data_IF_825453903003
#
_entry.id   IF_825453903003
#
_cell.length_a   1.000
_cell.length_b   1.000
_cell.length_c   1.000
_cell.angle_alpha   90.00
_cell.angle_beta   90.00
_cell.angle_gamma   90.00
#
_symmetry.space_group_name_H-M   'P 1'
#
loop_
_entity.id
_entity.type
_entity.pdbx_description
1 polymer ?
#
# COMPACT_ATOMS: atom_id res chain seq x y z
N UNK A 1 -15.45 17.02 -20.07
CA UNK A 1 -15.32 17.06 -18.84
C UNK A 1 -16.32 16.40 -18.22
N UNK A 2 -15.79 16.12 -16.98
CA UNK A 2 -16.69 15.76 -15.72
C UNK A 2 -17.32 16.42 -14.35
N UNK A 3 -17.76 15.86 -13.87
CA UNK A 3 -18.00 16.38 -12.27
C UNK A 3 -18.03 15.51 -10.83
N UNK A 4 -17.49 16.05 -10.50
CA UNK A 4 -17.39 14.70 -8.97
C UNK A 4 -18.62 15.11 -8.10
N UNK A 5 -19.24 16.02 -8.03
CA UNK A 5 -20.07 16.56 -7.32
C UNK A 5 -21.14 17.25 -8.16
N UNK A 6 -21.93 16.51 -8.86
CA UNK A 6 -23.35 17.32 -9.80
C UNK A 6 -24.74 17.90 -9.12
N UNK A 7 -24.56 17.36 -7.75
CA UNK A 7 -25.06 17.94 -6.86
C UNK A 7 -25.60 19.23 -6.54
N UNK A 8 -24.01 19.57 -6.48
CA UNK A 8 -23.11 21.10 -5.98
C UNK A 8 -24.36 22.76 -7.10
N UNK A 9 -24.65 22.15 -8.24
CA UNK A 9 -25.54 22.80 -9.28
C UNK A 9 -27.03 22.73 -8.65
N UNK A 10 -27.53 22.70 -7.82
CA UNK A 10 -28.63 22.86 -7.12
C UNK A 10 -28.29 24.55 -6.06
N UNK A 11 -27.03 24.66 -6.00
CA UNK A 11 -26.62 26.12 -5.44
C UNK A 11 -26.41 26.88 -6.49
N UNK A 12 -27.15 26.78 -7.47
CA UNK A 12 -27.10 28.07 -8.68
C UNK A 12 -28.55 28.39 -8.24
N UNK A 13 -29.51 27.60 -7.41
CA UNK A 13 -30.27 28.44 -7.13
C UNK A 13 -30.11 30.03 -5.86
N UNK A 14 -28.83 30.30 -5.40
CA UNK A 14 -28.29 31.05 -4.89
C UNK A 14 -28.01 32.47 -5.45
N UNK A 15 -28.61 32.33 -6.99
CA UNK A 15 -28.60 33.19 -7.89
C UNK A 15 -29.53 34.54 -8.11
N UNK A 16 -30.73 33.59 -7.15
CA UNK A 16 -32.14 34.41 -7.32
C UNK A 16 -31.63 35.34 -6.31
N UNK A 17 -30.84 35.38 -4.66
CA UNK A 17 -30.32 36.31 -4.17
C UNK A 17 -30.15 37.85 -4.99
N UNK A 18 -29.27 37.97 -5.28
CA UNK A 18 -28.79 39.69 -5.68
C UNK A 18 -29.58 40.03 -6.81
N UNK A 19 -30.89 38.71 -7.58
CA UNK A 19 -31.42 39.43 -8.59
C UNK A 19 -32.75 40.07 -7.95
N UNK A 20 -33.24 39.45 -6.84
CA UNK A 20 -34.60 39.90 -6.14
C UNK A 20 -33.97 41.14 -5.07
N UNK A 21 -32.53 41.00 -4.44
CA UNK A 21 -32.23 42.37 -3.70
C UNK A 21 -31.96 43.48 -4.81
N UNK A 22 -31.94 42.94 -6.32
CA UNK A 22 -31.76 43.94 -7.34
C UNK A 22 -32.89 44.71 -7.29
N UNK A 23 -33.82 43.93 -8.12
CA UNK A 23 -35.42 44.55 -8.08
C UNK A 23 -36.05 45.09 -7.28
N UNK A 24 -35.53 44.71 -5.88
CA UNK A 24 -36.09 45.29 -4.72
C UNK A 24 -35.45 46.84 -4.17
N UNK A 25 -34.23 47.07 -4.88
CA UNK A 25 -33.70 48.07 -4.96
C UNK A 25 -34.82 49.30 -5.31
N UNK A 26 -35.23 49.87 -4.01
CA UNK A 26 -36.14 51.32 -4.65
C UNK A 26 -34.97 52.34 -4.65
N UNK A 27 -34.61 53.28 -5.54
CA UNK A 27 -34.13 54.26 -5.78
C UNK A 27 -34.07 55.18 -4.50
N UNK A 28 -33.19 54.98 -3.67
CA UNK A 28 -33.35 56.62 -2.53
C UNK A 28 -32.84 57.59 -3.20
N UNK A 29 -34.30 58.27 -3.10
CA UNK A 29 -35.01 59.80 -3.36
C UNK A 29 -33.53 60.48 -2.28
N UNK A 30 -32.52 61.28 -2.73
CA UNK A 30 -31.98 61.78 -2.57
C UNK A 30 -32.75 63.26 -2.60
N UNK A 31 -32.76 63.85 -0.95
CA UNK A 31 -33.82 65.15 -1.12
C UNK A 31 -32.48 66.34 -1.50
N UNK A 32 -32.78 66.95 -2.54
CA UNK A 32 -31.68 67.79 -3.17
C UNK A 32 -32.48 68.72 -2.29
N UNK A 33 -31.83 69.87 -1.77
CA UNK A 33 -32.56 71.38 -1.10
C UNK A 33 -32.98 72.00 -2.74
N UNK A 34 -34.23 72.54 -3.24
CA UNK A 34 -33.99 73.32 -3.71
C UNK A 34 -35.26 74.55 -3.55
N UNK A 35 -34.67 75.73 -3.04
CA UNK A 35 -34.68 76.96 -3.25
C UNK A 35 -36.38 77.45 -3.98
N UNK A 36 -36.25 76.98 -5.14
CA UNK A 36 -37.47 77.64 -5.97
C UNK A 36 -39.07 76.48 -5.85
N UNK A 37 -39.15 76.06 -4.92
CA UNK A 37 -40.56 74.97 -4.94
C UNK A 37 -41.78 76.05 -5.03
N UNK A 38 -41.28 77.63 -4.40
CA UNK A 38 -42.49 77.87 -4.79
C UNK A 38 -43.40 78.67 -6.48
N UNK A 39 -42.78 77.88 -6.75
CA UNK A 39 -42.97 78.30 -8.72
C UNK A 39 -42.83 76.92 -9.53
N UNK A 40 -43.22 75.65 -8.87
CA UNK A 40 -43.79 74.00 -9.51
C UNK A 40 -45.15 73.98 -9.09
N UNK A 41 -45.59 74.01 -10.37
CA UNK A 41 -47.26 73.68 -10.66
C UNK A 41 -47.42 72.15 -10.33
N UNK A 42 -48.60 72.14 -9.32
CA UNK A 42 -48.46 70.45 -9.36
C UNK A 42 -49.32 69.49 -10.14
N UNK A 43 -48.59 68.03 -10.37
CA UNK A 43 -48.85 66.87 -10.54
C UNK A 43 -48.46 66.61 -12.46
N UNK A 44 -46.90 66.03 -11.91
CA UNK A 44 -46.57 65.24 -12.33
C UNK A 44 -46.54 63.68 -11.58
N UNK A 45 -47.46 62.78 -12.13
CA UNK A 45 -47.12 61.15 -11.51
C UNK A 45 -46.07 60.93 -11.37
N UNK A 46 -45.18 60.40 -10.49
CA UNK A 46 -44.04 59.76 -10.54
C UNK A 46 -44.06 58.63 -11.49
N UNK A 47 -43.90 58.45 -12.55
CA UNK A 47 -43.92 56.92 -13.44
C UNK A 47 -42.80 56.31 -13.20
N UNK A 48 -42.88 55.25 -11.75
CA UNK A 48 -42.09 54.10 -11.57
C UNK A 48 -41.80 52.97 -12.42
N UNK A 49 -40.83 53.47 -13.17
CA UNK A 49 -39.91 52.24 -13.90
C UNK A 49 -38.58 51.89 -13.30
N UNK A 50 -38.76 50.74 -13.39
CA UNK A 50 -37.51 50.04 -12.64
C UNK A 50 -36.14 50.51 -13.57
N UNK A 51 -35.58 51.47 -12.84
CA UNK A 51 -33.99 51.76 -13.99
C UNK A 51 -33.03 50.79 -13.59
N UNK A 52 -32.80 49.70 -14.14
CA UNK A 52 -31.51 48.99 -14.03
C UNK A 52 -30.35 49.89 -13.64
N UNK A 53 -30.13 50.44 -12.57
CA UNK A 53 -28.83 51.06 -12.66
C UNK A 53 -27.21 50.32 -11.72
N UNK A 54 -26.52 50.05 -12.71
CA UNK A 54 -25.60 48.99 -11.92
C UNK A 54 -25.70 47.90 -12.52
N UNK A 55 -25.89 47.63 -13.71
CA UNK A 55 -26.20 45.94 -13.95
C UNK A 55 -24.45 45.52 -14.11
N UNK A 56 -23.61 46.00 -14.91
CA UNK A 56 -22.31 45.78 -14.27
C UNK A 56 -21.31 44.60 -13.29
N UNK A 57 -22.15 45.38 -12.41
CA UNK A 57 -22.08 45.13 -10.88
C UNK A 57 -22.90 43.59 -10.46
N UNK A 58 -24.05 43.85 -10.90
CA UNK A 58 -25.43 42.45 -10.81
C UNK A 58 -24.46 41.48 -11.61
N UNK A 59 -23.87 41.82 -12.92
CA UNK A 59 -23.34 40.74 -13.78
C UNK A 59 -22.10 39.88 -12.92
N UNK A 60 -21.55 40.93 -12.07
CA UNK A 60 -19.86 40.41 -11.30
C UNK A 60 -20.89 39.62 -10.35
N UNK A 61 -21.53 39.91 -9.55
CA UNK A 61 -22.02 39.13 -8.33
C UNK A 61 -23.14 37.61 -8.77
N UNK A 62 -23.51 37.94 -10.22
CA UNK A 62 -24.37 36.69 -10.50
C UNK A 62 -22.75 35.16 -11.15
N UNK A 63 -21.71 36.07 -11.63
CA UNK A 63 -20.68 35.66 -12.21
C UNK A 63 -19.67 34.86 -11.18
N UNK A 64 -19.43 35.52 -10.15
CA UNK A 64 -18.95 35.12 -8.83
C UNK A 64 -19.54 33.99 -8.26
N UNK A 65 -21.10 33.91 -8.11
CA UNK A 65 -21.85 32.94 -7.35
C UNK A 65 -21.74 31.62 -8.15
N UNK A 66 -21.94 31.53 -9.70
CA UNK A 66 -21.98 30.79 -11.19
C UNK A 66 -20.35 30.15 -10.46
N UNK A 67 -18.91 30.46 -10.17
CA UNK A 67 -18.02 30.26 -10.46
C UNK A 67 -17.32 29.63 -9.02
N UNK A 68 -18.32 29.92 -7.98
CA UNK A 68 -18.04 29.48 -6.62
C UNK A 68 -18.60 28.12 -6.87
N UNK A 69 -20.27 28.25 -7.40
CA UNK A 69 -21.25 26.91 -7.67
C UNK A 69 -19.79 25.40 -8.64
N UNK A 70 -19.25 26.04 -9.10
CA UNK A 70 -18.40 25.45 -10.53
C UNK A 70 -17.40 25.01 -9.73
N UNK A 71 -16.99 25.84 -8.45
CA UNK A 71 -15.89 25.09 -8.04
C UNK A 71 -16.31 24.56 -6.67
N UNK A 72 -17.63 24.33 -6.62
CA UNK A 72 -18.24 23.15 -5.60
C UNK A 72 -18.04 21.93 -6.41
N UNK A 73 -18.79 22.06 -7.86
CA UNK A 73 -18.97 20.75 -8.69
C UNK A 73 -17.96 19.91 -8.85
N UNK A 74 -16.51 20.91 -8.25
CA UNK A 74 -15.68 20.03 -8.85
C UNK A 74 -15.25 19.34 -10.27
N UNK A 75 -15.35 20.31 -11.07
CA UNK A 75 -15.11 20.19 -12.61
C UNK A 75 -13.65 19.22 -12.45
N UNK A 76 -13.40 18.41 -13.12
CA UNK A 76 -11.95 17.53 -13.51
C UNK A 76 -12.27 17.16 -15.46
N UNK A 77 -11.00 17.71 -15.69
CA UNK A 77 -10.48 17.35 -17.11
C UNK A 77 -9.96 16.10 -17.56
N UNK A 78 -10.78 14.70 -18.09
CA UNK A 78 -9.65 13.46 -18.37
C UNK A 78 -8.89 13.84 -19.45
N UNK A 79 -7.79 13.79 -19.02
CA UNK A 79 -6.61 14.10 -20.37
C UNK A 79 -6.35 13.05 -20.88
N UNK A 80 -7.12 12.94 -22.52
CA UNK A 80 -6.29 11.60 -23.03
C UNK A 80 -5.20 12.15 -24.14
N UNK A 81 -4.47 11.33 -23.30
CA UNK A 81 -2.61 11.55 -23.88
C UNK A 81 -2.92 9.94 -24.99
N UNK A 82 -1.88 10.34 -25.87
CA UNK A 82 -1.83 9.54 -27.26
C UNK A 82 -0.96 8.52 -26.25
N UNK A 83 -1.64 7.17 -27.02
CA UNK A 83 -1.65 6.21 -26.52
C UNK A 83 0.63 5.44 -27.00
N UNK A 84 1.17 5.35 -25.65
CA UNK A 84 2.57 5.33 -25.80
C UNK A 84 2.91 3.70 -25.57
N UNK A 85 3.93 3.80 -26.49
CA UNK A 85 4.55 2.28 -26.63
C UNK A 85 5.76 2.04 -25.54
N UNK A 86 5.52 1.10 -24.47
CA UNK A 86 6.46 0.94 -23.43
C UNK A 86 7.31 -0.58 -23.65
N UNK A 87 8.40 -0.26 -23.05
CA UNK A 87 9.89 -1.51 -23.16
C UNK A 87 10.40 -1.41 -22.14
N UNK A 88 10.53 -2.60 -21.50
CA UNK A 88 9.91 -2.76 -20.02
C UNK A 88 11.20 -3.99 -20.29
N UNK A 89 12.12 -3.61 -19.32
CA UNK A 89 13.34 -4.68 -19.70
C UNK A 89 13.97 -5.32 -17.69
N UNK A 90 13.62 -6.72 -17.61
CA UNK A 90 13.95 -7.47 -16.29
C UNK A 90 15.43 -6.96 -16.85
N UNK A 91 16.06 -6.98 -15.54
CA UNK A 91 17.72 -6.84 -15.13
C UNK A 91 18.11 -8.14 -14.99
N UNK A 92 19.35 -8.37 -15.99
CA UNK A 92 19.98 -9.42 -16.11
C UNK A 92 19.65 -10.41 -17.67
N UNK A 93 18.98 -10.10 -18.12
CA UNK A 93 18.47 -9.93 -19.95
C UNK A 93 19.62 -9.07 -20.58
N UNK A 94 20.13 -9.72 -21.48
CA UNK A 94 21.13 -9.22 -22.58
C UNK A 94 19.80 -8.72 -23.43
N UNK A 95 19.51 -7.71 -24.15
CA UNK A 95 18.85 -7.46 -24.85
C UNK A 95 19.24 -6.41 -26.19
N UNK A 96 20.55 -6.25 -26.27
CA UNK A 96 20.82 -5.27 -27.23
C UNK A 96 21.43 -6.06 -28.36
N UNK A 97 21.02 -5.76 -29.53
CA UNK A 97 20.89 -6.64 -30.84
C UNK A 97 19.17 -7.48 -30.79
N UNK A 98 18.70 -7.17 -30.00
CA UNK A 98 16.87 -7.93 -30.52
C UNK A 98 16.22 -7.36 -31.20
N UNK A 99 15.90 -7.68 -32.23
CA UNK A 99 15.02 -6.96 -33.65
C UNK A 99 13.71 -7.37 -33.06
N UNK A 100 13.11 -6.65 -34.11
CA UNK A 100 11.67 -6.32 -34.65
C UNK A 100 10.97 -5.56 -32.76
N UNK A 101 11.78 -4.97 -32.10
CA UNK A 101 11.44 -3.85 -30.60
C UNK A 101 10.94 -2.58 -30.77
N UNK A 102 10.24 -2.26 -30.27
CA UNK A 102 9.29 -0.76 -30.47
C UNK A 102 10.43 0.04 -30.81
N UNK A 103 10.70 0.58 -32.24
CA UNK A 103 11.49 2.01 -32.69
C UNK A 103 10.97 3.20 -32.44
N UNK A 104 11.56 4.22 -32.60
CA UNK A 104 11.64 5.71 -32.05
C UNK A 104 11.53 6.54 -31.08
N UNK A 105 11.33 7.47 -30.84
CA UNK A 105 12.02 8.43 -29.54
C UNK A 105 11.10 8.48 -28.42
N UNK A 106 9.97 8.37 -29.53
CA UNK A 106 8.32 8.04 -28.68
C UNK A 106 8.08 6.92 -27.40
N UNK A 107 9.14 5.87 -27.58
CA UNK A 107 9.41 4.77 -26.83
C UNK A 107 9.83 4.59 -25.24
N UNK A 108 8.70 4.53 -24.27
CA UNK A 108 9.33 4.78 -23.11
C UNK A 108 10.49 2.76 -22.86
N UNK A 109 11.23 3.43 -22.92
CA UNK A 109 12.51 2.31 -22.36
C UNK A 109 12.75 1.93 -21.34
N UNK A 110 12.21 1.37 -20.17
CA UNK A 110 12.98 1.06 -18.70
C UNK A 110 12.89 0.28 -18.53
N UNK A 111 13.77 0.15 -17.12
CA UNK A 111 13.90 -1.06 -16.40
C UNK A 111 12.77 -1.28 -15.55
N UNK A 112 12.86 -2.77 -15.96
CA UNK A 112 11.86 -3.37 -14.87
C UNK A 112 12.28 -3.35 -13.09
N UNK A 113 12.47 -2.32 -12.63
CA UNK A 113 12.86 -2.61 -11.31
C UNK A 113 12.03 -1.04 -10.76
N UNK A 114 12.06 -1.07 -9.25
CA UNK A 114 10.71 -0.03 -8.76
C UNK A 114 11.57 1.67 -9.12
N UNK A 115 10.74 2.44 -9.57
CA UNK A 115 10.46 3.64 -10.40
C UNK A 115 10.64 3.40 -11.32
N UNK A 116 10.54 2.27 -12.17
CA UNK A 116 10.85 2.65 -13.87
C UNK A 116 12.06 3.24 -14.44
N UNK A 117 13.43 3.25 -13.89
CA UNK A 117 14.58 3.78 -14.57
C UNK A 117 14.72 3.77 -15.59
N UNK A 118 15.26 4.89 -16.71
CA UNK A 118 15.28 4.56 -18.14
C UNK A 118 16.57 3.50 -18.24
N UNK A 119 16.33 3.15 -19.44
CA UNK A 119 17.14 2.14 -19.98
C UNK A 119 19.06 2.58 -20.17
N UNK A 120 19.15 3.83 -20.06
CA UNK A 120 19.91 4.78 -20.45
C UNK A 120 20.85 5.08 -18.77
N UNK A 121 20.20 4.31 -17.84
CA UNK A 121 20.96 4.15 -16.50
C UNK A 121 21.47 2.98 -16.37
N UNK A 122 22.45 2.67 -15.78
CA UNK A 122 23.02 1.49 -15.42
C UNK A 122 22.01 0.55 -15.10
N UNK A 123 22.47 -1.40 -15.19
CA UNK A 123 21.37 -1.75 -15.05
C UNK A 123 21.36 -2.03 -13.40
N UNK A 124 20.01 -2.08 -13.05
CA UNK A 124 19.81 -2.02 -11.14
C UNK A 124 20.54 -3.71 -10.51
N UNK A 125 21.17 -3.34 -9.14
CA UNK A 125 21.85 -4.41 -9.01
C UNK A 125 21.34 -5.83 -8.74
N UNK A 126 21.85 -6.88 -8.87
CA UNK A 126 21.05 -8.18 -8.95
C UNK A 126 20.54 -8.85 -7.53
N UNK A 127 19.58 -7.88 -6.82
CA UNK A 127 18.43 -8.18 -6.31
C UNK A 127 17.79 -8.91 -6.99
N UNK A 128 16.59 -9.92 -6.23
CA UNK A 128 15.69 -9.86 -6.71
C UNK A 128 14.27 -8.93 -7.03
N UNK A 129 14.24 -8.34 -8.11
CA UNK A 129 13.02 -7.39 -8.17
C UNK A 129 11.95 -8.80 -8.22
N UNK A 130 11.00 -7.95 -7.51
CA UNK A 130 9.87 -8.37 -7.56
C UNK A 130 8.81 -7.96 -8.93
N UNK A 131 9.13 -8.69 -9.74
CA UNK A 131 8.71 -8.81 -11.27
C UNK A 131 7.46 -8.97 -11.29
N UNK A 132 6.38 -9.83 -10.45
CA UNK A 132 4.52 -9.78 -10.20
C UNK A 132 4.29 -8.33 -10.02
N UNK A 133 4.47 -7.99 -9.14
CA UNK A 133 4.44 -6.83 -8.24
C UNK A 133 4.53 -5.57 -9.18
N UNK A 134 5.35 -5.55 -9.66
CA UNK A 134 5.97 -4.09 -10.45
C UNK A 134 5.38 -4.02 -12.47
N UNK A 135 5.03 -5.35 -13.02
CA UNK A 135 4.03 -5.00 -13.81
C UNK A 135 2.52 -5.02 -13.52
N UNK A 136 1.92 -5.33 -12.08
CA UNK A 136 1.01 -4.61 -11.62
C UNK A 136 1.13 -3.71 -11.84
N UNK A 137 1.59 -2.61 -10.54
CA UNK A 137 2.11 -1.51 -10.45
C UNK A 137 1.86 -0.87 -11.86
N UNK A 138 3.09 -1.18 -13.19
CA UNK A 138 2.24 -0.43 -14.06
C UNK A 138 1.17 -0.20 -14.61
N UNK A 139 0.53 -2.06 -14.84
CA UNK A 139 -0.70 -1.73 -15.23
C UNK A 139 -1.70 -1.08 -14.60
N UNK A 140 -1.48 -0.75 -13.08
CA UNK A 140 -2.83 -0.02 -12.77
C UNK A 140 -2.37 1.80 -12.69
N UNK A 141 -0.81 2.31 -13.34
CA UNK A 141 -0.89 3.72 -13.18
C UNK A 141 -0.97 3.85 -14.83
N UNK A 142 -0.42 3.02 -15.76
CA UNK A 142 -0.41 3.31 -17.12
C UNK A 142 -2.04 3.54 -18.11
N UNK A 143 -2.01 4.92 -18.82
CA UNK A 143 -3.26 5.30 -19.02
C UNK A 143 -3.33 3.69 -20.27
N UNK A 144 -5.01 3.44 -20.45
CA UNK A 144 -5.46 2.63 -20.92
C UNK A 144 -5.22 1.89 -22.53
N UNK A 145 -5.00 2.93 -23.47
CA UNK A 145 -4.17 3.15 -24.43
C UNK A 145 -3.08 2.83 -24.79
N UNK A 146 -1.78 2.48 -23.68
CA UNK A 146 -0.57 1.89 -24.16
C UNK A 146 -0.54 0.75 -23.99
N UNK A 147 0.56 0.52 -24.96
CA UNK A 147 1.18 -1.33 -25.44
C UNK A 147 2.48 -1.54 -24.68
N UNK A 148 2.06 -2.79 -24.07
CA UNK A 148 3.33 -2.67 -22.72
C UNK A 148 3.93 -3.89 -24.22
N UNK A 149 5.39 -3.74 -23.63
CA UNK A 149 6.82 -5.01 -24.16
C UNK A 149 7.44 -4.88 -23.28
N UNK A 150 7.44 -6.58 -22.80
CA UNK A 150 8.63 -6.65 -21.86
C UNK A 150 9.66 -7.46 -22.08
N UNK A 151 10.55 -7.62 -22.00
CA UNK A 151 11.35 -8.77 -22.47
C UNK A 151 11.98 -9.45 -20.48
N UNK A 152 11.70 -10.45 -20.87
CA UNK A 152 12.06 -11.20 -19.36
C UNK A 152 13.26 -12.73 -19.95
N UNK A 153 13.63 -12.80 -18.53
CA UNK A 153 15.02 -14.03 -19.07
C UNK A 153 13.79 -15.07 -19.26
N UNK A 154 15.26 -16.30 -19.38
CA UNK A 154 14.45 -17.71 -19.39
C UNK A 154 13.47 -18.54 -17.91
N UNK A 155 14.27 -18.13 -16.98
CA UNK A 155 13.98 -18.21 -15.51
C UNK A 155 13.62 -16.78 -15.37
N UNK A 156 12.49 -16.82 -14.84
CA UNK A 156 11.96 -15.30 -14.04
C UNK A 156 12.11 -15.75 -12.78
N UNK A 157 12.20 -14.87 -11.82
CA UNK A 157 12.24 -14.51 -10.69
C UNK A 157 11.48 -13.26 -10.33
N UNK A 158 10.89 -13.37 -8.74
CA UNK A 158 10.05 -11.99 -8.23
C UNK A 158 8.89 -12.94 -8.18
N UNK A 159 8.04 -13.72 -8.50
CA UNK A 159 6.73 -14.55 -8.65
C UNK A 159 6.51 -14.37 -7.20
N UNK A 160 5.08 -14.45 -7.22
CA UNK A 160 4.03 -14.47 -5.77
C UNK A 160 3.55 -15.74 -6.14
N UNK A 161 3.92 -16.47 -6.43
CA UNK A 161 2.61 -17.79 -7.35
C UNK A 161 1.49 -17.87 -7.90
N UNK A 162 1.03 -16.54 -7.89
CA UNK A 162 0.14 -16.38 -9.23
C UNK A 162 0.50 -16.27 -10.89
N UNK A 163 -0.36 -16.90 -11.41
CA UNK A 163 -0.31 -16.21 -13.23
C UNK A 163 -0.61 -14.77 -13.25
N UNK A 164 0.27 -14.04 -13.58
CA UNK A 164 0.13 -12.82 -13.81
C UNK A 164 -1.20 -12.32 -14.46
N UNK A 165 -2.43 -11.77 -14.28
CA UNK A 165 -3.36 -11.18 -14.92
C UNK A 165 -3.10 -9.70 -15.31
N UNK A 166 -3.11 -8.74 -16.24
CA UNK A 166 -3.21 -7.50 -16.64
C UNK A 166 -4.49 -6.96 -17.38
N UNK A 167 -4.47 -5.70 -17.79
CA UNK A 167 -5.84 -5.58 -17.87
C UNK A 167 -5.44 -4.99 -19.53
N UNK A 168 -4.73 -5.71 -19.98
CA UNK A 168 -3.80 -5.49 -21.58
C UNK A 168 -3.65 -6.65 -22.04
N UNK A 169 -2.91 -6.56 -23.29
CA UNK A 169 -2.26 -7.69 -23.86
C UNK A 169 -0.96 -7.19 -23.42
N UNK A 170 -0.12 -7.80 -23.11
CA UNK A 170 1.48 -7.59 -23.42
C UNK A 170 2.19 -8.79 -24.47
N UNK A 171 3.03 -7.58 -25.27
CA UNK A 171 4.20 -8.55 -25.94
C UNK A 171 5.26 -9.14 -25.15
N UNK A 172 4.83 -10.34 -24.65
CA UNK A 172 6.08 -11.20 -23.79
C UNK A 172 7.22 -11.58 -24.55
N UNK A 173 8.48 -11.23 -24.74
CA UNK A 173 9.36 -11.89 -25.14
C UNK A 173 10.18 -12.17 -23.93
N UNK A 174 10.17 -13.68 -24.90
CA UNK A 174 11.07 -14.42 -23.41
C UNK A 174 12.91 -14.35 -24.48
N UNK A 175 13.93 -14.26 -23.64
CA UNK A 175 15.59 -13.89 -23.86
C UNK A 175 16.33 -14.90 -22.96
N UNK A 176 17.43 -14.80 -23.98
CA UNK A 176 18.45 -15.88 -23.02
C UNK A 176 18.62 -15.30 -21.35
N UNK A 177 19.10 -15.34 -20.94
CA UNK A 177 19.31 -14.94 -19.25
C UNK A 177 18.47 -15.98 -18.23
N UNK A 178 18.77 -15.70 -17.08
CA UNK A 178 18.33 -15.75 -15.41
C UNK A 178 18.19 -14.69 -14.56
N UNK A 179 17.23 -14.63 -13.85
CA UNK A 179 16.57 -13.55 -12.70
C UNK A 179 17.61 -13.70 -12.33
N UNK A 180 18.30 -12.66 -11.19
CA UNK A 180 19.02 -13.40 -9.70
C UNK A 180 18.02 -14.21 -8.95
N UNK A 181 18.44 -15.17 -8.33
CA UNK A 181 18.27 -15.82 -7.06
C UNK A 181 17.84 -14.56 -5.96
N UNK A 182 16.34 -14.82 -5.54
CA UNK A 182 16.35 -14.16 -4.32
C UNK A 182 17.31 -14.50 -3.27
N UNK A 183 18.01 -13.67 -2.87
CA UNK A 183 18.81 -14.44 -1.63
C UNK A 183 17.78 -14.46 -0.09
N UNK A 184 17.97 -15.56 -0.30
CA UNK A 184 17.30 -16.80 0.71
C UNK A 184 18.39 -15.73 2.64
N UNK A 185 17.95 -15.46 2.95
CA UNK A 185 18.27 -14.71 4.47
C UNK A 185 18.80 -15.66 4.66
N UNK A 186 20.40 -15.88 5.27
CA UNK A 186 20.54 -17.31 5.70
C UNK A 186 19.77 -17.29 7.20
N UNK A 187 18.92 -18.38 7.32
CA UNK A 187 17.70 -18.62 7.90
C UNK A 187 18.80 -18.86 9.19
N UNK A 188 18.60 -17.85 10.48
CA UNK A 188 19.43 -17.47 11.78
C UNK A 188 19.28 -18.82 12.28
N UNK A 189 20.27 -19.49 13.16
CA UNK A 189 20.31 -20.66 13.93
C UNK A 189 19.30 -20.41 14.77
N UNK A 190 17.97 -21.06 15.10
CA UNK A 190 16.89 -20.58 16.24
C UNK A 190 17.59 -20.94 17.62
N UNK A 191 17.13 -19.34 18.02
CA UNK A 191 17.46 -19.32 19.10
C UNK A 191 17.21 -20.11 20.69
N UNK A 192 17.50 -20.99 20.91
CA UNK A 192 16.54 -21.93 21.75
C UNK A 192 17.45 -21.43 23.24
N UNK A 193 16.53 -20.96 24.08
CA UNK A 193 16.76 -20.97 25.67
C UNK A 193 16.21 -21.85 26.90
N UNK A 194 16.78 -22.74 27.67
CA UNK A 194 16.20 -23.81 28.57
C UNK A 194 15.84 -22.74 29.87
N UNK A 195 14.39 -22.68 29.96
CA UNK A 195 14.00 -22.75 31.55
C UNK A 195 14.27 -23.07 32.90
N UNK A 196 14.88 -22.42 33.41
CA UNK A 196 15.52 -22.80 35.05
C UNK A 196 15.15 -24.08 35.68
N UNK A 197 13.64 -24.39 35.55
CA UNK A 197 12.80 -25.51 35.74
C UNK A 197 12.92 -26.51 35.04
N UNK A 198 13.05 -26.53 34.06
CA UNK A 198 13.54 -27.67 32.82
C UNK A 198 14.74 -28.13 33.16
N UNK A 199 15.57 -27.48 33.83
CA UNK A 199 17.20 -27.60 33.68
C UNK A 199 17.69 -29.55 33.80
N UNK A 200 16.53 -30.27 35.27
CA UNK A 200 16.59 -31.38 35.34
C UNK A 200 16.47 -32.38 34.75
N UNK A 201 15.76 -31.55 33.73
CA UNK A 201 15.13 -32.75 32.94
C UNK A 201 15.97 -33.67 32.51
N UNK A 202 15.75 -35.02 31.70
CA UNK A 202 15.97 -35.90 31.36
C UNK A 202 16.47 -35.29 29.58
N UNK A 203 15.01 -35.12 29.13
CA UNK A 203 14.84 -34.33 27.85
C UNK A 203 16.19 -33.23 27.47
N UNK A 204 16.85 -32.50 28.60
CA UNK A 204 17.34 -31.61 28.28
C UNK A 204 18.29 -31.87 27.73
N UNK A 205 19.37 -33.14 28.04
CA UNK A 205 20.41 -33.43 27.30
C UNK A 205 20.21 -33.14 25.43
N UNK A 206 19.11 -33.54 25.18
CA UNK A 206 18.33 -34.14 23.81
C UNK A 206 18.50 -32.77 23.04
N UNK A 207 18.09 -31.62 23.61
CA UNK A 207 17.77 -30.28 23.43
C UNK A 207 19.58 -29.71 23.60
N UNK A 208 20.49 -30.13 24.42
CA UNK A 208 21.40 -29.20 24.11
C UNK A 208 21.98 -30.49 22.98
N UNK A 209 22.40 -31.29 22.91
CA UNK A 209 23.20 -32.03 21.54
C UNK A 209 22.59 -31.40 20.89
N UNK A 210 21.69 -31.63 20.56
CA UNK A 210 20.60 -30.89 18.66
C UNK A 210 21.42 -29.12 18.77
N UNK A 211 21.20 -28.40 19.79
CA UNK A 211 21.64 -26.96 19.78
C UNK A 211 23.29 -26.47 19.41
N UNK A 212 24.29 -27.84 20.26
CA UNK A 212 25.28 -28.17 19.60
C UNK A 212 25.77 -28.75 18.21
N UNK A 213 24.95 -28.89 17.45
CA UNK A 213 25.25 -29.73 16.26
C UNK A 213 24.51 -28.76 14.61
N UNK A 214 23.79 -28.05 15.27
CA UNK A 214 23.50 -26.69 14.50
C UNK A 214 24.59 -25.57 14.22
N UNK A 215 25.76 -25.78 15.25
CA UNK A 215 26.74 -25.08 15.32
C UNK A 215 27.53 -25.25 15.04
N UNK A 216 27.88 -26.86 14.44
CA UNK A 216 28.90 -27.53 14.15
C UNK A 216 29.77 -26.70 12.75
N UNK A 217 29.37 -26.43 12.09
CA UNK A 217 29.93 -25.38 10.87
C UNK A 217 30.44 -23.74 11.58
N UNK A 218 30.17 -23.41 13.09
CA UNK A 218 30.72 -22.19 13.39
C UNK A 218 32.09 -22.30 13.80
N UNK A 219 32.87 -21.40 13.55
CA UNK A 219 34.46 -21.19 14.51
C UNK A 219 34.05 -21.54 15.71
N UNK A 220 34.89 -22.14 16.68
CA UNK A 220 34.48 -22.96 18.08
C UNK A 220 34.65 -21.75 19.04
N UNK A 221 34.83 -20.37 18.97
CA UNK A 221 34.82 -19.24 19.77
C UNK A 221 33.66 -18.57 19.55
N UNK A 222 32.68 -18.80 18.39
CA UNK A 222 31.58 -18.56 18.31
C UNK A 222 30.73 -19.67 18.64
N UNK A 223 31.19 -21.15 18.94
CA UNK A 223 29.87 -21.68 19.23
C UNK A 223 29.48 -21.52 20.95
N UNK A 224 27.87 -22.13 21.14
CA UNK A 224 27.27 -21.48 22.86
C UNK A 224 26.80 -22.82 23.09
N UNK A 225 27.03 -23.28 24.59
CA UNK A 225 26.11 -24.09 24.52
C UNK A 225 24.56 -23.47 25.21
N UNK A 226 23.80 -24.43 24.83
CA UNK A 226 22.30 -24.05 25.15
C UNK A 226 22.05 -23.28 26.61
N UNK A 227 21.27 -21.60 26.41
CA UNK A 227 21.83 -20.47 27.69
C UNK A 227 20.88 -21.73 28.75
N UNK A 228 20.67 -21.04 29.31
CA UNK A 228 19.85 -21.33 30.50
C UNK A 228 19.23 -19.98 31.01
N UNK A 229 18.17 -19.40 31.74
CA UNK A 229 17.60 -18.31 31.86
C UNK A 229 16.32 -18.63 32.54
N UNK A 230 15.69 -17.43 33.80
CA UNK A 230 14.58 -17.02 34.48
C UNK A 230 13.90 -16.67 33.28
N UNK A 231 12.37 -16.59 33.94
CA UNK A 231 11.40 -16.03 32.85
C UNK A 231 11.34 -14.60 32.31
N UNK A 232 12.12 -14.22 33.47
CA UNK A 232 12.26 -12.48 33.70
C UNK A 232 13.30 -12.07 32.60
N UNK A 233 14.22 -13.07 32.40
CA UNK A 233 15.26 -13.02 31.24
C UNK A 233 15.27 -13.43 29.81
N UNK A 234 13.97 -13.86 29.25
CA UNK A 234 13.66 -13.95 28.35
C UNK A 234 13.55 -12.97 27.72
N UNK A 235 14.91 -12.95 26.18
CA UNK A 235 14.30 -12.80 25.11
C UNK A 235 13.36 -12.59 24.40
N UNK A 236 12.76 -11.55 23.40
CA UNK A 236 11.22 -11.66 23.03
C UNK A 236 11.65 -12.38 21.65
N UNK A 237 12.95 -12.64 20.58
CA UNK A 237 13.02 -13.68 19.93
C UNK A 237 13.33 -14.81 20.08
N UNK A 238 13.50 -15.06 21.70
CA UNK A 238 14.02 -16.70 21.94
C UNK A 238 13.07 -17.49 21.76
N UNK A 239 13.46 -18.88 21.59
CA UNK A 239 12.24 -20.21 21.72
C UNK A 239 12.89 -20.70 22.78
N UNK A 240 11.52 -20.46 23.87
CA UNK A 240 11.52 -21.11 25.28
C UNK A 240 11.58 -22.42 25.45
N UNK A 241 12.28 -23.22 26.04
CA UNK A 241 12.20 -24.98 26.38
C UNK A 241 11.37 -24.72 28.08
N UNK A 242 10.16 -25.00 28.07
CA UNK A 242 9.70 -25.82 29.31
C UNK A 242 9.57 -27.21 29.06
N UNK A 243 10.03 -28.06 29.66
CA UNK A 243 10.07 -29.52 29.75
C UNK A 243 9.22 -29.99 30.79
N UNK A 244 8.90 -29.55 31.85
CA UNK A 244 8.15 -29.85 32.84
C UNK A 244 6.74 -30.07 32.71
N UNK A 245 6.15 -30.77 32.97
CA UNK A 245 4.91 -30.84 33.14
C UNK A 245 3.87 -30.20 33.85
N UNK A 246 2.75 -30.14 34.03
CA UNK A 246 1.82 -28.79 34.89
C UNK A 246 1.17 -27.98 34.01
N UNK A 247 0.73 -26.98 34.68
CA UNK A 247 -0.23 -25.86 34.49
C UNK A 247 1.11 -24.86 34.33
N UNK A 248 0.94 -23.92 32.78
CA UNK A 248 1.58 -23.20 32.77
C UNK A 248 1.76 -21.75 33.80
N UNK A 249 3.19 -21.55 33.98
CA UNK A 249 3.46 -20.11 35.05
C UNK A 249 2.75 -18.93 34.48
N UNK A 250 2.14 -18.00 35.27
CA UNK A 250 1.21 -16.83 34.60
C UNK A 250 2.76 -16.09 34.05
N UNK A 251 3.93 -16.03 34.38
CA UNK A 251 5.05 -15.04 33.65
C UNK A 251 4.60 -15.48 32.57
N UNK A 252 5.29 -16.74 32.24
CA UNK A 252 5.64 -17.32 30.65
C UNK A 252 4.22 -16.96 29.90
N UNK A 253 3.09 -17.50 30.53
CA UNK A 253 1.85 -16.76 29.71
C UNK A 253 1.62 -15.47 29.91
N UNK A 254 2.16 -14.26 30.12
CA UNK A 254 2.34 -13.65 29.55
C UNK A 254 3.46 -12.76 28.68
N UNK A 255 4.53 -13.64 28.50
CA UNK A 255 5.53 -13.17 27.91
C UNK A 255 5.12 -14.10 25.94
N UNK A 256 4.40 -15.39 26.44
CA UNK A 256 3.94 -15.84 25.57
C UNK A 256 3.11 -14.88 24.60
N UNK A 257 1.91 -14.55 25.20
CA UNK A 257 1.00 -13.45 25.03
C UNK A 257 1.94 -11.84 24.25
N UNK A 258 2.86 -11.88 24.30
CA UNK A 258 3.34 -10.50 24.10
C UNK A 258 4.75 -11.29 23.09
N UNK A 259 4.60 -12.27 22.28
CA UNK A 259 5.40 -12.56 20.97
C UNK A 259 6.31 -13.73 21.21
N UNK A 260 6.29 -14.16 22.13
CA UNK A 260 7.03 -15.46 22.29
C UNK A 260 6.87 -16.91 21.88
N UNK A 261 7.70 -17.32 21.50
CA UNK A 261 7.38 -18.81 21.48
C UNK A 261 7.88 -19.72 22.47
N UNK A 262 6.92 -20.55 22.71
CA UNK A 262 7.26 -21.22 24.07
C UNK A 262 7.14 -22.85 23.38
N UNK A 263 7.82 -24.09 24.09
CA UNK A 263 8.08 -25.51 23.28
C UNK A 263 7.63 -26.28 24.59
N UNK A 264 6.94 -27.08 25.06
CA UNK A 264 5.99 -27.79 25.82
C UNK A 264 5.82 -29.80 25.80
N UNK A 265 6.35 -30.41 26.77
CA UNK A 265 6.07 -31.48 26.65
C UNK A 265 5.06 -31.70 26.27
N UNK A 266 4.63 -33.21 26.20
CA UNK A 266 3.18 -34.32 26.13
C UNK A 266 1.99 -33.40 27.54
N UNK A 267 0.89 -33.23 26.87
CA UNK A 267 0.13 -33.46 28.44
C UNK A 267 -0.16 -32.06 29.00
N UNK A 268 0.96 -31.20 29.01
CA UNK A 268 0.52 -29.58 29.19
C UNK A 268 -0.83 -28.81 29.07
N UNK A 269 -1.65 -28.87 29.92
CA UNK A 269 -2.90 -28.02 29.65
C UNK A 269 -2.84 -26.34 29.32
N UNK A 270 -3.45 -25.90 28.32
CA UNK A 270 -3.56 -24.77 28.17
C UNK A 270 -4.59 -24.11 27.41
N UNK A 271 -5.11 -22.96 28.09
CA UNK A 271 -6.75 -22.90 27.96
C UNK A 271 -6.74 -21.96 26.72
N UNK A 272 -6.00 -21.17 26.11
CA UNK A 272 -6.18 -20.50 24.93
C UNK A 272 -4.82 -20.45 23.71
N UNK A 273 -5.35 -21.17 23.50
CA UNK A 273 -4.62 -21.32 21.53
C UNK A 273 -5.32 -21.08 20.23
N UNK A 274 -4.33 -20.80 18.91
CA UNK A 274 -5.66 -20.71 18.17
C UNK A 274 -5.43 -22.60 17.31
N UNK A 275 -5.73 -22.64 16.14
CA UNK A 275 -5.99 -23.91 15.57
C UNK A 275 -4.03 -24.49 15.42
N UNK A 276 -4.57 -25.47 16.08
CA UNK A 276 -3.62 -26.77 16.07
C UNK A 276 -2.53 -27.23 14.59
N UNK A 277 -1.51 -26.82 14.30
CA UNK A 277 -0.95 -27.26 12.65
C UNK A 277 0.15 -28.48 13.28
N UNK A 278 0.33 -29.03 12.26
CA UNK A 278 1.70 -30.70 12.22
C UNK A 278 2.23 -29.89 11.59
N UNK A 279 3.68 -29.48 12.58
CA UNK A 279 5.11 -28.72 11.82
C UNK A 279 6.17 -29.54 11.89
N UNK A 280 6.26 -30.96 12.27
CA UNK A 280 6.79 -31.98 12.37
C UNK A 280 5.63 -33.78 12.63
N UNK A 281 6.25 -34.64 11.72
CA UNK A 281 5.75 -35.72 11.58
C UNK A 281 6.76 -36.94 11.27
N UNK A 282 6.18 -37.73 12.21
CA UNK A 282 7.33 -39.13 12.02
C UNK A 282 7.13 -40.35 10.56
N UNK A 283 8.04 -40.76 9.77
CA UNK A 283 8.29 -41.15 8.97
C UNK A 283 6.58 -42.18 8.45
N UNK A 284 6.23 -42.27 9.73
CA UNK A 284 4.45 -43.17 9.42
C UNK A 284 3.22 -42.06 8.93
N UNK A 285 3.92 -40.73 9.15
CA UNK A 285 2.87 -39.54 9.10
C UNK A 285 1.93 -39.47 10.13
N UNK A 286 2.98 -39.59 11.37
CA UNK A 286 1.69 -39.31 12.28
C UNK A 286 2.61 -37.86 13.06
N UNK A 287 2.07 -37.05 13.88
CA UNK A 287 1.99 -35.85 14.52
C UNK A 287 3.14 -35.81 15.38
N UNK A 288 4.34 -35.55 15.74
CA UNK A 288 5.75 -35.21 16.16
C UNK A 288 5.27 -34.11 16.84
N UNK A 289 5.36 -33.12 16.81
CA UNK A 289 5.11 -31.32 17.00
C UNK A 289 4.37 -30.80 16.19
N UNK A 290 3.58 -29.90 17.07
CA UNK A 290 2.13 -29.42 17.12
C UNK A 290 2.82 -27.85 16.91
N UNK A 291 2.17 -26.70 16.26
CA UNK A 291 2.23 -25.28 16.40
C UNK A 291 0.68 -24.54 16.70
N UNK A 292 0.58 -24.19 17.81
CA UNK A 292 -0.97 -22.84 17.42
C UNK A 292 0.10 -21.36 17.76
N UNK A 293 -0.88 -20.80 17.11
CA UNK A 293 -0.61 -19.02 17.67
C UNK A 293 -1.79 -19.52 19.25
N UNK A 294 -0.66 -18.19 20.10
CA UNK A 294 -1.27 -17.38 21.18
C UNK A 294 -0.85 -16.18 21.53
N UNK A 295 -2.12 -15.72 21.31
CA UNK A 295 -2.14 -14.10 21.55
C UNK A 295 -1.07 -13.76 20.33
N UNK A 296 -0.49 -12.99 20.50
CA UNK A 296 0.99 -12.41 19.36
C UNK A 296 2.56 -13.55 19.37
N UNK A 297 2.00 -14.62 20.21
CA UNK A 297 3.06 -15.59 20.34
C UNK A 297 3.33 -17.00 19.39
N UNK A 298 3.97 -18.05 19.59
CA UNK A 298 3.62 -19.26 19.48
C UNK A 298 3.85 -20.27 19.85
N UNK A 299 2.92 -21.07 20.61
CA UNK A 299 3.07 -22.74 21.17
C UNK A 299 3.49 -23.73 20.28
N UNK A 300 4.23 -24.20 20.77
CA UNK A 300 4.99 -25.65 20.13
C UNK A 300 4.76 -27.15 20.80
N UNK A 301 4.09 -28.11 20.92
CA UNK A 301 4.25 -29.57 21.83
C UNK A 301 4.31 -30.33 21.36
N UNK A 302 5.04 -31.18 21.89
CA UNK A 302 5.47 -32.24 21.32
C UNK A 302 3.88 -33.15 22.00
N UNK A 303 3.77 -34.19 21.03
CA UNK A 303 2.78 -35.39 20.62
C UNK A 303 2.99 -36.51 21.57
N UNK A 304 4.35 -36.96 21.95
CA UNK A 304 4.38 -38.09 22.58
C UNK A 304 5.84 -37.51 23.54
N UNK A 305 6.04 -38.36 24.65
CA UNK A 305 6.82 -38.39 26.03
C UNK A 305 7.94 -38.08 25.27
N UNK A 306 9.16 -37.38 25.61
CA UNK A 306 10.31 -37.34 25.23
C UNK A 306 11.27 -38.17 26.00
N UNK A 307 11.12 -39.08 25.92
CA UNK A 307 11.62 -40.13 26.18
C UNK A 307 12.26 -41.17 25.83
N UNK A 308 13.50 -41.65 25.09
CA UNK A 308 14.26 -42.59 24.30
C UNK A 308 13.37 -44.20 23.82
N UNK A 309 12.95 -44.04 25.02
CA UNK A 309 12.02 -45.53 24.65
C UNK A 309 10.27 -45.18 24.16
N UNK A 310 9.83 -44.07 23.91
CA UNK A 310 8.97 -43.90 23.63
C UNK A 310 9.53 -42.90 22.48
N UNK A 311 9.96 -42.47 21.92
CA UNK A 311 10.63 -41.38 20.93
C UNK A 311 12.03 -41.97 20.53
N UNK A 312 12.45 -42.82 19.92
CA UNK A 312 13.75 -44.02 19.66
C UNK A 312 14.67 -42.40 18.88
N UNK A 313 13.35 -41.71 18.32
CA UNK A 313 13.95 -40.40 17.24
C UNK A 313 15.61 -39.46 17.94
N UNK A 314 14.90 -39.55 19.61
CA UNK A 314 15.97 -38.57 20.33
C UNK A 314 17.15 -38.93 20.16
N UNK A 315 17.03 -40.28 19.74
CA UNK A 315 18.82 -40.71 19.71
C UNK A 315 19.86 -40.92 18.22
N UNK A 316 18.79 -40.30 17.42
CA UNK A 316 18.94 -41.00 16.12
C UNK A 316 19.22 -39.51 15.42
N UNK A 317 20.11 -39.47 14.53
CA UNK A 317 20.82 -38.10 14.21
C UNK A 317 19.79 -37.31 13.23
N UNK A 318 19.09 -37.51 12.86
CA UNK A 318 17.78 -36.83 11.93
C UNK A 318 17.36 -35.81 13.20
N UNK A 319 17.49 -36.23 14.53
CA UNK A 319 16.40 -35.21 15.44
C UNK A 319 16.87 -34.33 15.50
N UNK A 320 17.93 -33.67 15.02
CA UNK A 320 18.78 -32.34 15.21
C UNK A 320 18.35 -31.86 14.06
N UNK A 321 18.14 -32.36 12.87
CA UNK A 321 17.95 -31.62 11.90
C UNK A 321 16.19 -31.41 11.49
N UNK A 322 15.60 -32.34 11.93
CA UNK A 322 13.97 -32.03 11.94
C UNK A 322 13.59 -31.41 13.02
N UNK A 323 14.34 -31.27 14.06
CA UNK A 323 13.86 -30.00 15.07
C UNK A 323 14.36 -28.44 14.31
N UNK A 324 15.66 -28.33 13.58
CA UNK A 324 15.82 -27.14 13.01
C UNK A 324 14.78 -26.84 11.92
N UNK A 325 14.14 -27.82 11.47
CA UNK A 325 13.23 -27.49 10.22
C UNK A 325 11.78 -27.28 10.69
N UNK A 326 11.73 -27.97 12.26
CA UNK A 326 10.20 -27.60 12.52
C UNK A 326 10.26 -25.81 13.43
N UNK A 327 11.58 -25.80 13.49
CA UNK A 327 11.68 -24.11 14.65
C UNK A 327 12.03 -23.45 13.20
N UNK A 328 12.65 -23.78 12.42
CA UNK A 328 12.39 -22.67 11.28
C UNK A 328 11.07 -21.78 10.62
N UNK A 329 11.19 -20.43 10.57
CA UNK A 329 9.82 -19.96 10.37
C UNK A 329 10.07 -20.44 8.59
N UNK A 330 8.78 -20.77 8.12
CA UNK A 330 8.55 -21.48 6.95
C UNK A 330 9.23 -21.16 5.89
N UNK A 331 9.29 -21.40 4.72
CA UNK A 331 10.75 -21.10 3.85
C UNK A 331 9.39 -19.99 3.12
N UNK A 332 10.29 -18.78 2.28
CA UNK A 332 10.11 -18.41 1.43
C UNK A 332 9.19 -18.84 0.17
N UNK A 333 8.14 -18.90 -0.26
CA UNK A 333 7.77 -19.85 -0.94
C UNK A 333 8.31 -19.70 -2.67
N UNK A 334 8.40 -20.26 -3.00
CA UNK A 334 9.23 -20.30 -4.45
C UNK A 334 8.82 -19.62 -5.05
N UNK A 335 9.45 -18.65 -6.06
CA UNK A 335 9.24 -16.96 -6.61
C UNK A 335 10.28 -17.27 -7.72
N UNK A 336 10.42 -18.74 -8.45
CA UNK A 336 10.91 -18.74 -9.51
C UNK A 336 10.26 -19.67 -10.67
N UNK A 337 10.26 -19.36 -11.77
CA UNK A 337 9.52 -20.54 -12.72
C UNK A 337 9.96 -20.04 -14.32
N UNK A 338 9.90 -20.78 -15.33
CA UNK A 338 9.15 -20.56 -16.36
C UNK A 338 8.85 -19.57 -16.78
N UNK A 339 9.60 -18.45 -18.01
CA UNK A 339 8.96 -17.13 -18.21
C UNK A 339 8.08 -17.44 -19.02
N UNK A 340 7.86 -18.62 -20.09
CA UNK A 340 7.09 -19.02 -21.49
C UNK A 340 6.10 -19.73 -20.70
N UNK A 341 5.90 -20.13 -19.38
CA UNK A 341 4.60 -20.48 -18.64
C UNK A 341 3.88 -19.36 -17.99
N UNK A 342 4.50 -18.57 -17.64
CA UNK A 342 4.46 -17.33 -17.00
C UNK A 342 3.97 -16.28 -17.32
N UNK A 343 3.50 -16.13 -19.09
CA UNK A 343 3.28 -15.06 -19.62
C UNK A 343 1.43 -14.75 -19.31
N UNK A 344 1.56 -13.44 -19.08
CA UNK A 344 0.09 -13.04 -18.48
C UNK A 344 -1.02 -12.96 -19.30
N UNK A 345 -1.96 -12.94 -18.43
CA UNK A 345 -3.59 -13.39 -19.26
C UNK A 345 -3.69 -11.90 -18.75
N UNK A 346 -4.64 -12.23 -19.99
CA UNK A 346 -5.87 -10.43 -19.94
C UNK A 346 -7.05 -11.06 -18.84
N UNK A 347 -7.18 -10.07 -18.54
CA UNK A 347 -8.80 -10.37 -17.25
C UNK A 347 -8.68 -9.64 -16.29
N UNK A 348 -8.19 -8.59 -16.08
CA UNK A 348 -8.36 -7.33 -14.88
C UNK A 348 -8.98 -6.05 -15.76
N UNK A 349 -9.92 -5.40 -14.88
CA UNK A 349 -10.27 -4.14 -15.43
C UNK A 349 -9.45 -3.26 -15.23
N UNK A 350 -9.73 -2.66 -16.61
CA UNK A 350 -8.34 -1.07 -16.73
C UNK A 350 -9.07 -0.06 -15.68
N UNK A 351 -7.75 0.43 -14.99
CA UNK A 351 -8.09 1.19 -13.84
C UNK A 351 -9.05 2.99 -14.41
N UNK A 352 -9.28 3.98 -14.40
CA UNK A 352 -9.41 4.95 -14.90
C UNK A 352 -8.47 5.59 -14.54
N UNK A 353 -7.90 6.34 -15.21
CA UNK A 353 -6.73 7.84 -15.31
C UNK A 353 -7.75 8.48 -14.32
N UNK A 354 -6.77 8.66 -13.13
CA UNK A 354 -7.36 9.88 -11.83
C UNK A 354 -7.39 10.98 -12.88
N UNK A 355 -8.79 11.65 -12.62
CA UNK A 355 -8.79 12.35 -13.75
C UNK A 355 -8.16 14.06 -12.86
N UNK A 356 -7.09 15.01 -13.82
CA UNK A 356 -7.00 16.29 -13.47
C UNK A 356 -8.09 17.20 -12.52
N UNK A 357 -7.72 18.03 -11.47
CA UNK A 357 -8.45 18.83 -10.41
C UNK A 357 -8.81 19.96 -11.47
N UNK A 358 -9.76 20.74 -11.99
CA UNK A 358 -10.10 21.85 -12.38
C UNK A 358 -10.24 23.03 -11.60
N UNK A 359 -10.48 22.41 -10.04
CA UNK A 359 -10.43 23.93 -8.75
C UNK A 359 -9.58 24.98 -8.66
N UNK A 360 -8.50 24.69 -8.73
CA UNK A 360 -7.86 25.70 -8.63
C UNK A 360 -7.80 26.88 -9.52
N UNK A 361 -8.14 27.03 -10.83
CA UNK A 361 -8.35 27.57 -11.40
C UNK A 361 -9.64 28.17 -11.61
N UNK A 362 -10.59 27.40 -11.08
CA UNK A 362 -12.07 27.97 -10.61
C UNK A 362 -11.85 28.46 -9.24
N UNK A 363 -10.80 28.65 -8.24
CA UNK A 363 -10.36 29.58 -7.42
C UNK A 363 -10.08 30.83 -7.58
N UNK A 364 -8.74 30.34 -8.83
CA UNK A 364 -8.37 31.62 -9.11
C UNK A 364 -9.83 32.66 -9.71
N UNK A 365 -10.10 32.44 -10.79
CA UNK A 365 -11.09 33.07 -11.07
C UNK A 365 -11.99 33.78 -10.14
N UNK A 366 -12.43 33.14 -9.10
CA UNK A 366 -13.10 33.26 -8.24
C UNK A 366 -12.86 34.63 -7.21
N UNK A 367 -11.59 34.67 -6.76
CA UNK A 367 -10.69 35.83 -6.72
C UNK A 367 -10.32 37.00 -7.04
N UNK A 368 -10.43 36.79 -8.54
CA UNK A 368 -10.21 37.88 -9.81
C UNK A 368 -11.37 38.55 -9.77
N UNK A 369 -12.82 37.65 -9.81
CA UNK A 369 -13.70 38.47 -10.03
C UNK A 369 -13.98 39.04 -8.40
N UNK A 370 -13.49 38.81 -7.40
CA UNK A 370 -14.07 39.27 -6.36
C UNK A 370 -13.34 40.51 -6.38
N UNK A 371 -11.69 40.56 -6.46
CA UNK A 371 -11.27 41.92 -6.39
C UNK A 371 -11.96 42.99 -7.58
N UNK A 372 -12.15 42.55 -8.84
CA UNK A 372 -12.82 43.23 -9.59
C UNK A 372 -14.11 44.01 -9.69
N UNK A 373 -15.05 43.06 -8.32
CA UNK A 373 -16.42 43.83 -8.31
C UNK A 373 -15.99 44.55 -6.85
N UNK A 374 -14.88 44.27 -6.16
CA UNK A 374 -14.73 45.39 -4.85
C UNK A 374 -14.02 46.54 -5.27
N UNK A 375 -12.88 46.53 -6.64
CA UNK A 375 -13.02 47.48 -7.42
C UNK A 375 -13.53 48.77 -8.05
N UNK A 376 -14.41 48.18 -8.55
CA UNK A 376 -15.96 48.60 -9.37
C UNK A 376 -16.56 49.34 -8.30
N UNK A 377 -16.82 48.95 -6.68
CA UNK A 377 -17.74 49.11 -5.97
C UNK A 377 -16.83 50.30 -5.02
N UNK A 378 -15.49 49.90 -4.85
CA UNK A 378 -14.79 50.74 -4.33
C UNK A 378 -15.00 52.19 -5.20
N UNK A 379 -14.35 52.64 -6.23
CA UNK A 379 -14.04 53.49 -7.13
C UNK A 379 -15.72 54.47 -7.46
N UNK A 380 -16.62 53.94 -7.18
CA UNK A 380 -17.92 54.81 -7.27
C UNK A 380 -18.47 55.27 -5.79
N UNK A 381 -17.79 54.94 -4.61
CA UNK A 381 -18.12 55.10 -3.08
C UNK A 381 -17.28 57.17 -3.06
N UNK A 382 -16.12 57.26 -3.88
CA UNK A 382 -15.57 58.42 -4.04
C UNK A 382 -16.27 59.50 -4.82
N UNK A 383 -17.37 58.99 -5.54
CA UNK A 383 -18.04 60.07 -6.30
C UNK A 383 -19.53 60.66 -5.91
N UNK A 384 -19.45 60.57 -4.41
CA UNK A 384 -20.20 60.38 -3.29
C UNK A 384 -19.68 61.64 -2.26
N UNK A 385 -19.05 62.38 -2.19
CA UNK A 385 -19.15 63.20 -0.86
C UNK A 385 -19.36 64.88 -1.86
N UNK A 386 -19.97 65.80 -1.36
CA UNK A 386 -20.97 66.61 -1.26
C UNK A 386 -20.90 67.60 -2.48
#
# INVERSE_FOLDING_TARGET
MNFLLPAAFAAFAALLLPILIHLSRRSQTQRTEFAALRWIGAKLRPRRRPVVQEWLLLLLRLLLIAVVVLWLAAPVWQRSAPPRDWLLVTPGVDWRGVSDLPAGETVQRRWLAPGFLPLSAPSPSAQAVPTASLLREWDAVAPAGDRLTVLVPKTLGGLDGERLRLSRAVVWRVLPGSSAPRRTPDTPLPALTLLDGSAESAAAAFFRAAYLSWQAGLPEAKRRTLPLSAIAALAPDAIALHLQPGPLPADLRTWLERGGTLMLPVGTVHRTVGEWQTVWRDDDGLPLLRAAAAGDGRLLQWQRPLDPQVLPLLLEPEFADGLQRALARSPAAPDRASAADHAPLRGTSTHPVAPEPMRPWFALAAVLLFALERLLAARRGVWSTP
#
